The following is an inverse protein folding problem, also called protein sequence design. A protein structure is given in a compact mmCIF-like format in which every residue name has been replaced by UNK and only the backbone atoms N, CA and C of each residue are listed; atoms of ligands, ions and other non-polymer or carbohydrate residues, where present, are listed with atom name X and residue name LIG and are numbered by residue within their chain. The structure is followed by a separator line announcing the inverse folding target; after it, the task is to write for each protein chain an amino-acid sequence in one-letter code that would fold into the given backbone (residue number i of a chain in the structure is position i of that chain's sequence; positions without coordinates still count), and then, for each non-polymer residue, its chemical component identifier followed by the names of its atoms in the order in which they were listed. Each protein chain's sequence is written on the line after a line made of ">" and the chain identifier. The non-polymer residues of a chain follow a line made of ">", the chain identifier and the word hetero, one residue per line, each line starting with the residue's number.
data_IF_127882055289
#
_entry.id   IF_127882055289
#
_cell.length_a   1.000
_cell.length_b   1.000
_cell.length_c   1.000
_cell.angle_alpha   90.00
_cell.angle_beta   90.00
_cell.angle_gamma   90.00
#
_symmetry.space_group_name_H-M   'P 1'
#
loop_
_entity.id
_entity.type
_entity.pdbx_description
1 polymer ?
#
# COMPACT_ATOMS: atom_id res chain seq x y z
N UNK A 1 -2.54 -12.54 54.13
CA UNK A 1 -3.41 -12.46 53.37
C UNK A 1 -2.15 -12.53 51.61
N UNK A 2 -2.30 -13.11 51.35
CA UNK A 2 -1.12 -14.20 50.61
C UNK A 2 -1.49 -13.39 49.00
N UNK A 3 -0.50 -12.60 48.54
CA UNK A 3 -0.65 -11.72 47.63
C UNK A 3 -0.58 -12.92 46.46
N UNK A 4 -1.16 -13.87 45.85
CA UNK A 4 -0.85 -14.66 44.39
C UNK A 4 -0.48 -13.69 43.34
N UNK A 5 1.25 -14.03 43.06
CA UNK A 5 1.95 -13.51 42.03
C UNK A 5 1.16 -14.39 40.60
N UNK A 6 0.54 -13.69 39.84
CA UNK A 6 -0.19 -14.03 39.06
C UNK A 6 1.24 -14.26 37.55
N UNK A 7 1.72 -14.80 37.53
CA UNK A 7 2.76 -15.34 35.90
C UNK A 7 2.41 -14.65 35.07
N UNK A 8 2.41 -13.87 34.24
CA UNK A 8 2.52 -13.14 33.01
C UNK A 8 3.05 -14.02 31.69
N UNK A 9 3.42 -15.35 32.17
CA UNK A 9 4.11 -16.12 31.10
C UNK A 9 3.60 -17.26 30.39
N UNK A 10 1.96 -17.15 30.84
CA UNK A 10 1.47 -18.49 30.28
C UNK A 10 0.52 -18.25 29.03
N UNK A 11 1.29 -17.35 27.87
CA UNK A 11 1.17 -18.09 26.52
C UNK A 11 -0.09 -19.41 26.26
N UNK A 12 -1.29 -19.01 26.60
CA UNK A 12 -2.34 -19.61 25.43
C UNK A 12 -1.85 -20.44 24.32
N UNK A 13 -0.77 -21.95 24.77
CA UNK A 13 -0.68 -22.48 23.98
C UNK A 13 -2.25 -22.99 22.76
N UNK A 14 -2.41 -22.09 21.90
CA UNK A 14 -3.98 -22.54 21.05
C UNK A 14 -3.83 -24.22 20.86
N UNK A 15 -4.86 -24.54 21.06
CA UNK A 15 -4.86 -26.14 20.22
C UNK A 15 -4.31 -26.50 19.03
N UNK A 16 -3.29 -27.61 18.86
CA UNK A 16 -2.43 -27.55 18.11
C UNK A 16 -2.94 -27.58 17.02
N UNK A 17 -4.19 -27.97 16.84
CA UNK A 17 -5.29 -28.40 15.23
C UNK A 17 -5.09 -26.67 14.69
N UNK A 18 -5.43 -25.57 15.66
CA UNK A 18 -5.47 -24.24 14.84
C UNK A 18 -4.08 -24.25 14.90
N UNK A 19 -2.73 -24.31 14.91
CA UNK A 19 -1.72 -23.78 14.17
C UNK A 19 -1.33 -24.76 12.77
N UNK A 20 -1.72 -26.12 12.94
CA UNK A 20 -2.08 -27.20 11.58
C UNK A 20 -2.58 -26.34 10.86
N UNK A 21 -3.89 -26.19 11.11
CA UNK A 21 -4.92 -25.40 9.90
C UNK A 21 -4.40 -24.29 9.30
N UNK A 22 -3.15 -23.58 10.41
CA UNK A 22 -3.14 -22.00 9.77
C UNK A 22 -1.59 -22.07 9.24
N UNK A 23 -0.71 -22.81 9.40
CA UNK A 23 -0.12 -23.46 8.54
C UNK A 23 -0.17 -23.85 7.26
N UNK A 24 -1.39 -25.23 7.15
CA UNK A 24 -1.92 -25.54 5.77
C UNK A 24 -2.46 -24.25 5.20
N UNK A 25 -3.07 -23.20 5.25
CA UNK A 25 -3.53 -22.31 4.97
C UNK A 25 -2.06 -21.00 4.39
N UNK A 26 -1.28 -21.27 5.05
CA UNK A 26 -0.16 -20.47 4.61
C UNK A 26 0.78 -21.30 3.50
N UNK A 27 0.81 -22.08 3.92
CA UNK A 27 1.22 -23.42 2.36
C UNK A 27 0.73 -23.38 1.47
N UNK A 28 -0.80 -23.10 1.22
CA UNK A 28 -1.32 -23.52 0.41
C UNK A 28 -1.28 -21.72 -0.38
N UNK A 29 -1.36 -21.08 0.27
CA UNK A 29 -1.07 -19.22 -0.55
C UNK A 29 0.11 -19.06 -0.82
N UNK A 30 1.35 -19.58 -0.71
CA UNK A 30 2.36 -19.41 -0.67
C UNK A 30 3.07 -20.34 -1.76
N UNK A 31 2.35 -21.36 -1.72
CA UNK A 31 2.45 -22.65 -2.93
C UNK A 31 2.81 -22.28 -4.13
N UNK A 32 1.60 -21.54 -4.92
CA UNK A 32 1.80 -21.14 -6.39
C UNK A 32 3.14 -19.80 -6.32
N UNK A 33 3.27 -18.93 -5.43
CA UNK A 33 4.71 -18.54 -5.14
C UNK A 33 5.99 -18.85 -5.56
N UNK A 34 6.03 -20.25 -4.67
CA UNK A 34 7.03 -20.91 -4.95
C UNK A 34 7.36 -21.75 -6.18
N UNK A 35 6.12 -22.32 -6.68
CA UNK A 35 6.33 -22.65 -7.65
C UNK A 35 6.76 -22.12 -9.02
N UNK A 36 6.31 -20.32 -9.15
CA UNK A 36 6.48 -19.69 -10.00
C UNK A 36 8.17 -19.66 -9.98
N UNK A 37 8.57 -19.15 -8.46
CA UNK A 37 10.03 -19.04 -8.58
C UNK A 37 10.63 -19.96 -8.89
N UNK A 38 10.27 -21.21 -8.66
CA UNK A 38 11.06 -22.63 -9.05
C UNK A 38 11.08 -22.62 -10.88
N UNK A 39 10.07 -22.04 -11.49
CA UNK A 39 10.03 -22.27 -12.80
C UNK A 39 10.76 -20.94 -13.14
N UNK A 40 11.14 -19.89 -12.82
CA UNK A 40 11.77 -19.02 -13.17
C UNK A 40 13.71 -19.64 -13.24
N UNK A 41 13.75 -20.28 -12.73
CA UNK A 41 14.90 -21.03 -13.21
C UNK A 41 15.02 -21.87 -13.99
N UNK A 42 13.42 -22.45 -14.87
CA UNK A 42 13.51 -23.71 -15.60
C UNK A 42 14.27 -23.54 -17.03
N UNK A 43 15.29 -24.06 -17.41
CA UNK A 43 16.06 -24.28 -18.78
C UNK A 43 14.51 -24.64 -19.64
N UNK A 44 13.85 -25.38 -19.45
CA UNK A 44 13.26 -26.21 -20.59
C UNK A 44 11.98 -25.29 -20.90
N UNK A 45 11.81 -23.94 -20.19
CA UNK A 45 10.69 -22.97 -20.28
C UNK A 45 9.32 -23.38 -19.64
N UNK A 46 8.11 -23.41 -20.49
CA UNK A 46 6.84 -23.15 -19.30
C UNK A 46 6.46 -24.71 -20.04
N UNK A 47 6.94 -25.81 -18.97
CA UNK A 47 6.69 -26.83 -19.35
C UNK A 47 7.35 -27.71 -18.09
N UNK A 48 6.76 -29.07 -17.70
CA UNK A 48 7.29 -30.36 -17.03
C UNK A 48 7.62 -30.22 -15.83
N UNK A 49 7.07 -31.02 -14.77
CA UNK A 49 7.81 -31.09 -13.15
C UNK A 49 7.97 -32.37 -13.05
N UNK A 50 9.45 -32.36 -12.75
CA UNK A 50 9.99 -30.79 -11.90
C UNK A 50 10.60 -30.15 -12.76
N UNK A 51 11.16 -28.76 -12.17
CA UNK A 51 11.78 -27.91 -13.44
C UNK A 51 13.24 -28.74 -13.64
N UNK A 52 13.77 -28.58 -14.73
CA UNK A 52 15.27 -29.45 -15.06
C UNK A 52 16.08 -28.31 -15.62
N UNK A 53 17.02 -28.55 -16.00
CA UNK A 53 18.17 -27.65 -16.46
C UNK A 53 18.37 -26.48 -16.42
N UNK A 54 18.49 -26.01 -14.93
CA UNK A 54 18.53 -24.57 -13.67
C UNK A 54 18.91 -23.42 -14.33
N UNK A 55 18.51 -22.68 -15.16
CA UNK A 55 19.13 -21.45 -15.80
C UNK A 55 19.16 -20.15 -15.02
N UNK A 56 19.87 -19.19 -15.45
CA UNK A 56 19.88 -17.94 -15.36
C UNK A 56 19.20 -17.25 -16.07
N UNK A 57 19.54 -17.68 -17.58
CA UNK A 57 19.12 -16.95 -18.72
C UNK A 57 18.04 -16.06 -18.89
N UNK A 58 16.96 -16.51 -18.15
CA UNK A 58 15.78 -15.69 -18.24
C UNK A 58 15.78 -14.24 -17.77
N UNK A 59 17.44 -14.44 -16.41
CA UNK A 59 16.81 -13.16 -15.81
C UNK A 59 17.74 -12.39 -16.89
N UNK A 60 18.59 -12.73 -17.24
CA UNK A 60 19.63 -12.65 -18.75
C UNK A 60 18.70 -12.01 -19.82
N UNK A 61 17.56 -12.77 -20.26
CA UNK A 61 16.98 -11.61 -21.26
C UNK A 61 15.85 -10.40 -20.91
N UNK A 62 15.72 -10.49 -19.64
CA UNK A 62 14.71 -9.69 -19.23
C UNK A 62 15.04 -8.51 -19.16
N UNK A 63 16.72 -8.68 -18.33
CA UNK A 63 17.49 -7.17 -18.29
C UNK A 63 17.54 -6.72 -19.32
N UNK A 64 17.64 -7.65 -20.71
CA UNK A 64 17.71 -6.91 -21.99
C UNK A 64 16.60 -6.73 -22.68
N UNK A 65 15.23 -6.42 -22.08
CA UNK A 65 13.85 -6.42 -22.23
C UNK A 65 13.55 -5.43 -22.22
N UNK A 66 13.76 -4.09 -22.73
CA UNK A 66 13.69 -2.28 -23.04
C UNK A 66 12.02 -2.35 -22.22
N UNK A 67 10.94 -2.91 -23.18
CA UNK A 67 9.40 -2.57 -22.98
C UNK A 67 9.19 -2.84 -21.68
N UNK A 68 9.89 -4.55 -20.93
CA UNK A 68 9.45 -4.73 -19.31
C UNK A 68 10.08 -3.37 -18.74
N UNK A 69 11.02 -3.00 -18.88
CA UNK A 69 11.68 -1.82 -18.02
C UNK A 69 10.70 -0.31 -17.95
N UNK A 70 10.55 -0.23 -19.30
CA UNK A 70 9.87 0.80 -20.05
C UNK A 70 8.60 1.07 -19.03
N UNK A 71 8.33 -0.31 -19.06
CA UNK A 71 5.78 -0.43 -18.40
C UNK A 71 6.73 -0.44 -16.73
N UNK A 72 7.85 -1.41 -16.51
CA UNK A 72 7.74 -0.33 -15.12
C UNK A 72 7.93 0.74 -14.33
N UNK A 73 8.66 1.69 -15.13
CA UNK A 73 9.10 3.28 -14.91
C UNK A 73 7.59 3.98 -15.40
N UNK A 74 6.83 3.26 -16.01
CA UNK A 74 5.54 3.44 -16.55
C UNK A 74 4.62 3.56 -15.12
N UNK A 75 4.69 2.59 -14.75
CA UNK A 75 3.82 2.21 -13.14
C UNK A 75 4.14 2.90 -12.44
N UNK A 76 5.36 2.96 -12.04
CA UNK A 76 6.06 3.73 -10.66
C UNK A 76 5.53 5.58 -11.19
N UNK A 77 5.76 5.66 -12.33
CA UNK A 77 5.00 7.38 -12.57
C UNK A 77 3.71 7.29 -12.23
N UNK A 78 2.81 6.47 -13.04
CA UNK A 78 1.12 6.13 -13.26
C UNK A 78 1.23 6.25 -11.50
N UNK A 79 1.71 5.51 -10.71
CA UNK A 79 1.11 5.26 -9.17
C UNK A 79 1.87 5.82 -7.96
N UNK A 80 2.71 6.97 -8.65
CA UNK A 80 3.05 8.07 -7.48
C UNK A 80 1.99 9.36 -7.81
N UNK A 81 1.98 9.36 -9.49
CA UNK A 81 1.60 10.63 -9.98
C UNK A 81 0.05 10.57 -9.24
N UNK A 82 -0.62 9.35 -9.30
CA UNK A 82 -2.13 8.84 -8.94
C UNK A 82 -2.14 8.89 -7.67
N UNK A 83 -1.06 8.85 -6.79
CA UNK A 83 -1.08 8.89 -5.39
C UNK A 83 -1.08 10.08 -5.11
N UNK A 84 -0.57 11.52 -5.54
CA UNK A 84 -0.56 12.78 -5.52
C UNK A 84 -1.71 13.86 -5.50
N UNK A 85 -2.67 13.01 -6.65
CA UNK A 85 -3.54 13.25 -7.23
C UNK A 85 -4.80 12.48 -5.98
N UNK A 86 -4.78 11.69 -5.94
CA UNK A 86 -6.01 11.01 -4.48
C UNK A 86 -5.38 11.42 -3.19
N UNK A 87 -4.75 11.72 -2.62
CA UNK A 87 -4.43 12.59 -1.22
C UNK A 87 -4.20 14.41 -1.42
N UNK A 88 -4.30 15.24 -2.38
CA UNK A 88 -4.64 16.63 -3.09
C UNK A 88 -6.22 16.41 -2.67
N UNK A 89 -6.76 16.06 -3.49
CA UNK A 89 -8.12 15.76 -3.03
C UNK A 89 -8.94 14.92 -2.12
N UNK A 90 -8.79 14.12 -1.59
CA UNK A 90 -9.03 13.32 -0.50
C UNK A 90 -9.00 13.40 0.61
N UNK A 91 -7.67 14.22 0.82
CA UNK A 91 -7.68 14.69 2.62
C UNK A 91 -8.44 16.04 2.85
N UNK A 92 -8.69 16.87 1.28
CA UNK A 92 -9.68 18.14 1.73
C UNK A 92 -11.26 17.18 1.67
N UNK A 93 -11.33 16.43 0.82
CA UNK A 93 -12.95 15.72 1.37
C UNK A 93 -13.27 15.01 2.80
N UNK A 94 -12.10 14.35 3.12
CA UNK A 94 -11.73 13.93 4.44
C UNK A 94 -12.11 15.03 5.61
N UNK A 95 -11.14 15.72 5.20
CA UNK A 95 -11.61 17.37 6.74
C UNK A 95 -13.20 17.86 6.29
N UNK A 96 -13.97 17.93 4.93
CA UNK A 96 -15.09 17.98 4.96
C UNK A 96 -16.49 17.47 4.78
N UNK A 97 -16.02 16.44 5.14
CA UNK A 97 -16.73 15.16 5.68
C UNK A 97 -16.80 15.59 7.39
N UNK A 98 -15.90 15.23 7.62
CA UNK A 98 -15.02 15.51 9.77
C UNK A 98 -15.92 17.12 9.77
N UNK A 99 -15.59 17.48 9.84
CA UNK A 99 -15.45 19.23 10.46
C UNK A 99 -16.73 19.92 9.59
N UNK A 100 -16.92 19.91 8.25
CA UNK A 100 -17.90 21.55 7.53
C UNK A 100 -19.42 20.38 7.78
N UNK A 101 -20.17 21.03 8.13
CA UNK A 101 -21.61 21.09 7.95
C UNK A 101 -22.41 21.93 6.93
N UNK A 102 -23.06 21.65 5.91
CA UNK A 102 -23.27 22.16 4.28
C UNK A 102 -24.53 21.38 3.92
N UNK A 103 -25.60 21.82 2.76
CA UNK A 103 -26.18 20.99 2.90
C UNK A 103 -25.68 20.54 1.41
N UNK A 104 -26.37 18.86 1.35
CA UNK A 104 -25.87 18.09 0.68
C UNK A 104 -24.77 17.35 0.84
N UNK A 105 -24.09 17.42 2.27
CA UNK A 105 -23.57 16.23 2.77
C UNK A 105 -22.98 15.16 2.81
N UNK A 106 -24.55 14.65 2.59
CA UNK A 106 -24.69 13.07 2.81
C UNK A 106 -24.78 12.65 0.96
N UNK A 107 -24.90 13.23 0.56
CA UNK A 107 -24.92 13.04 -0.84
C UNK A 107 -23.21 13.66 -1.26
N UNK A 108 -22.59 14.28 -1.11
CA UNK A 108 -21.22 14.34 -1.35
C UNK A 108 -20.41 12.81 -0.31
N UNK A 109 -20.93 12.69 0.42
CA UNK A 109 -20.39 11.20 1.10
C UNK A 109 -20.51 10.52 0.10
N UNK A 110 -21.75 10.16 -0.24
CA UNK A 110 -22.18 9.21 -1.36
C UNK A 110 -20.94 9.42 -2.18
N UNK A 111 -20.83 10.32 -3.16
CA UNK A 111 -20.41 10.23 -4.54
C UNK A 111 -18.79 10.08 -4.16
N UNK A 112 -18.44 11.00 -3.30
CA UNK A 112 -16.93 10.73 -3.23
C UNK A 112 -16.67 9.12 -2.87
N UNK A 113 -17.31 8.44 -1.75
CA UNK A 113 -17.64 7.00 -1.62
C UNK A 113 -17.33 6.07 -3.08
N UNK A 114 -18.22 6.51 -3.95
CA UNK A 114 -18.92 5.71 -5.20
C UNK A 114 -17.49 4.95 -6.00
N UNK A 115 -16.56 5.42 -6.34
CA UNK A 115 -15.48 5.07 -7.08
C UNK A 115 -14.67 3.60 -6.15
N UNK A 116 -15.13 3.72 -4.94
CA UNK A 116 -14.66 2.02 -4.10
C UNK A 116 -15.90 0.71 -4.24
N UNK A 117 -17.06 1.62 -5.19
CA UNK A 117 -18.14 0.41 -4.89
C UNK A 117 -18.12 -0.04 -6.46
N UNK A 118 -17.78 0.77 -7.38
CA UNK A 118 -17.97 0.28 -8.84
C UNK A 118 -16.95 -0.23 -9.45
N UNK A 119 -16.86 -1.25 -9.72
CA UNK A 119 -16.28 -2.57 -10.64
C UNK A 119 -15.06 -1.38 -11.50
N UNK A 120 -13.96 -1.63 -11.34
CA UNK A 120 -12.68 -1.14 -12.15
C UNK A 120 -13.27 -0.84 -13.67
N UNK A 121 -13.72 -2.20 -14.41
CA UNK A 121 -14.11 -1.81 -15.89
C UNK A 121 -15.10 -1.19 -15.96
N UNK A 122 -16.16 -0.58 -15.54
CA UNK A 122 -16.91 0.52 -15.00
C UNK A 122 -16.37 1.73 -15.45
N UNK A 123 -15.83 2.03 -13.96
CA UNK A 123 -15.03 3.30 -13.91
C UNK A 123 -13.82 3.60 -15.66
N UNK A 124 -13.49 3.01 -15.69
CA UNK A 124 -12.27 2.56 -17.19
C UNK A 124 -13.07 3.06 -18.55
N UNK A 125 -14.22 2.09 -18.33
CA UNK A 125 -14.97 2.38 -19.90
C UNK A 125 -16.00 4.05 -19.51
N UNK A 126 -16.35 3.96 -18.31
CA UNK A 126 -16.79 5.72 -18.59
C UNK A 126 -16.12 6.90 -18.77
N UNK A 127 -14.56 6.52 -18.04
CA UNK A 127 -13.15 7.50 -18.22
C UNK A 127 -12.61 7.48 -19.23
N UNK A 128 -13.11 6.76 -20.42
CA UNK A 128 -12.39 6.21 -21.75
C UNK A 128 -13.94 6.86 -22.46
N UNK A 129 -15.19 7.36 -22.23
CA UNK A 129 -16.09 7.92 -23.30
C UNK A 129 -16.20 9.30 -22.96
N UNK A 130 -15.75 9.66 -21.61
CA UNK A 130 -15.61 10.94 -21.11
C UNK A 130 -14.19 11.81 -22.19
N UNK A 131 -13.33 11.16 -22.14
CA UNK A 131 -11.70 11.47 -22.69
C UNK A 131 -11.87 11.31 -24.34
N UNK A 132 -13.44 10.29 -24.90
CA UNK A 132 -13.57 10.57 -26.43
C UNK A 132 -14.18 11.50 -26.76
N UNK A 133 -15.04 12.12 -25.88
CA UNK A 133 -16.17 13.37 -26.03
C UNK A 133 -15.38 14.68 -25.81
N UNK A 134 -14.04 14.77 -24.88
CA UNK A 134 -13.70 15.53 -24.75
C UNK A 134 -11.97 15.20 -25.75
N UNK A 135 -12.52 14.35 -26.50
CA UNK A 135 -11.33 14.27 -27.60
C UNK A 135 -9.63 14.29 -27.22
N UNK A 136 -9.79 13.71 -25.90
CA UNK A 136 -8.28 13.44 -25.19
C UNK A 136 -7.77 12.40 -25.83
N UNK A 137 -6.51 12.67 -26.32
CA UNK A 137 -5.12 11.59 -26.66
C UNK A 137 -5.14 10.73 -25.42
N UNK A 138 -5.65 9.45 -25.48
CA UNK A 138 -5.18 8.10 -24.57
C UNK A 138 -3.97 8.23 -24.09
N UNK A 139 -3.29 8.27 -23.12
CA UNK A 139 -1.78 8.44 -22.77
C UNK A 139 -1.35 8.07 -21.28
N UNK A 140 -0.29 7.88 -20.78
CA UNK A 140 0.01 7.69 -19.33
C UNK A 140 -0.69 8.87 -18.87
N UNK A 141 -0.68 9.74 -18.94
CA UNK A 141 -1.66 11.10 -18.90
C UNK A 141 -2.87 10.79 -18.46
N UNK A 142 -3.72 9.78 -19.05
CA UNK A 142 -5.27 9.56 -18.69
C UNK A 142 -5.05 8.54 -17.84
N UNK A 143 -4.22 7.45 -17.47
CA UNK A 143 -4.34 6.14 -16.80
C UNK A 143 -4.32 6.89 -15.53
N UNK A 144 -2.94 8.14 -14.96
CA UNK A 144 -2.71 9.00 -13.97
C UNK A 144 -4.05 9.12 -13.61
N UNK A 145 -5.19 10.37 -14.53
CA UNK A 145 -5.96 10.83 -14.01
C UNK A 145 -7.55 10.38 -13.61
N UNK A 146 -7.21 8.90 -14.46
CA UNK A 146 -7.94 7.58 -13.77
C UNK A 146 -8.12 6.94 -12.94
N UNK A 147 -6.60 7.01 -12.69
CA UNK A 147 -6.07 5.95 -11.12
C UNK A 147 -6.59 7.05 -10.06
N UNK A 148 -6.23 8.38 -10.27
CA UNK A 148 -6.00 9.47 -9.01
C UNK A 148 -7.70 9.84 -9.04
N UNK A 149 -8.42 9.62 -9.87
CA UNK A 149 -10.01 9.58 -9.85
C UNK A 149 -10.79 8.44 -9.11
N UNK A 150 -10.01 7.67 -9.08
CA UNK A 150 -10.91 6.11 -8.68
C UNK A 150 -10.61 6.27 -7.33
N UNK A 151 -9.38 6.44 -7.01
CA UNK A 151 -8.25 6.58 -5.46
C UNK A 151 -8.71 7.30 -4.46
N UNK A 152 -9.24 8.33 -5.39
CA UNK A 152 -9.59 9.94 -4.02
C UNK A 152 -10.66 9.11 -3.30
N UNK A 153 -11.19 7.72 -3.41
CA UNK A 153 -12.44 7.44 -2.15
C UNK A 153 -11.43 6.81 -1.63
N UNK A 154 -10.30 6.08 -1.49
CA UNK A 154 -9.33 5.60 -0.79
C UNK A 154 -8.40 6.56 0.22
N UNK A 155 -8.24 7.43 -0.57
CA UNK A 155 -7.60 8.11 0.61
C UNK A 155 -8.43 9.15 1.70
N UNK A 156 -9.73 9.44 0.92
CA UNK A 156 -10.57 9.98 1.73
C UNK A 156 -11.49 9.13 3.21
N UNK A 157 -11.48 7.87 2.70
CA UNK A 157 -11.60 6.87 3.74
C UNK A 157 -10.88 6.78 4.63
N UNK A 158 -9.60 6.84 4.12
CA UNK A 158 -8.23 6.53 5.48
C UNK A 158 -7.93 7.83 6.22
N UNK A 159 -7.69 8.88 5.20
CA UNK A 159 -7.95 10.25 6.33
C UNK A 159 -8.67 9.88 7.01
N UNK A 160 -10.12 10.00 6.93
CA UNK A 160 -11.19 10.40 7.61
C UNK A 160 -11.42 9.53 8.77
N UNK A 161 -10.72 8.04 8.58
CA UNK A 161 -10.51 7.40 10.00
C UNK A 161 -9.22 7.67 10.92
N UNK A 162 -8.49 8.54 10.00
CA UNK A 162 -7.64 8.77 11.50
C UNK A 162 -8.30 9.88 11.63
N UNK A 163 -8.76 10.58 11.30
CA UNK A 163 -9.45 11.97 12.24
C UNK A 163 -10.19 11.49 12.94
N UNK A 164 -11.16 10.10 12.35
CA UNK A 164 -11.92 10.20 13.82
C UNK A 164 -11.34 10.08 15.17
N UNK A 165 -9.82 9.42 15.21
CA UNK A 165 -9.05 8.77 16.20
C UNK A 165 -8.16 10.40 16.87
N UNK A 166 -8.43 11.26 15.86
CA UNK A 166 -7.99 12.73 16.30
C UNK A 166 -8.19 13.39 17.95
N UNK A 167 -7.63 13.53 18.83
CA UNK A 167 -8.31 14.94 19.90
C UNK A 167 -8.44 15.79 19.26
N UNK A 168 -9.56 16.56 19.41
CA UNK A 168 -9.78 18.04 18.85
C UNK A 168 -9.33 19.04 19.71
N UNK A 169 -9.29 18.41 21.00
CA UNK A 169 -9.01 19.57 21.88
C UNK A 169 -7.78 20.28 21.92
N UNK A 170 -7.36 19.30 20.82
CA UNK A 170 -4.98 19.87 20.19
C UNK A 170 -5.56 21.51 19.47
N UNK A 171 -6.55 21.08 18.20
CA UNK A 171 -7.30 22.10 17.70
C UNK A 171 -7.89 23.10 18.47
N UNK A 172 -8.60 22.79 18.77
CA UNK A 172 -9.27 23.88 19.83
C UNK A 172 -7.82 25.31 20.96
N UNK A 173 -7.27 24.20 21.57
CA UNK A 173 -6.66 25.01 22.28
C UNK A 173 -5.27 25.67 21.55
N UNK A 174 -5.26 25.36 20.11
CA UNK A 174 -4.40 25.72 19.16
C UNK A 174 -4.73 27.56 18.65
N UNK A 175 -6.21 27.13 18.29
CA UNK A 175 -7.26 28.25 18.07
C UNK A 175 -7.53 29.57 18.64
N UNK A 176 -7.60 28.91 20.54
CA UNK A 176 -7.77 29.31 21.48
C UNK A 176 -6.56 30.58 22.13
N UNK A 177 -5.33 29.97 21.24
CA UNK A 177 -3.56 30.82 21.43
C UNK A 177 -3.63 31.34 20.60
N UNK A 178 -4.60 31.83 19.20
CA UNK A 178 -4.38 32.58 18.15
C UNK A 178 -3.97 32.05 17.18
N UNK A 179 -3.52 30.73 16.73
CA UNK A 179 -3.30 30.24 15.60
C UNK A 179 -4.49 30.50 14.72
N UNK A 180 -4.19 30.82 13.34
CA UNK A 180 -4.96 30.70 12.63
C UNK A 180 -5.64 28.96 11.83
N UNK A 181 -6.63 28.91 11.43
CA UNK A 181 -6.77 27.83 10.87
C UNK A 181 -5.60 27.12 10.04
N UNK A 182 -5.18 27.67 9.25
CA UNK A 182 -4.11 27.15 8.33
C UNK A 182 -3.17 26.55 9.54
N UNK A 183 -2.22 27.58 10.36
CA UNK A 183 -1.28 27.21 11.26
C UNK A 183 -1.64 25.85 11.85
N UNK A 184 -2.86 25.55 12.57
CA UNK A 184 -3.30 24.62 13.30
C UNK A 184 -3.45 23.27 12.27
N UNK A 185 -4.23 23.51 11.43
CA UNK A 185 -3.80 22.49 10.03
C UNK A 185 -2.68 22.41 9.83
N UNK A 186 -1.56 22.90 9.48
CA UNK A 186 -0.15 22.36 8.98
C UNK A 186 0.95 22.02 10.28
N UNK A 187 0.48 22.50 12.06
CA UNK A 187 1.37 22.51 12.56
C UNK A 187 0.59 21.48 13.95
N UNK A 188 -0.12 21.37 13.75
CA UNK A 188 -1.39 20.37 14.80
C UNK A 188 -2.10 19.24 13.82
N UNK A 189 -2.84 19.50 12.78
CA UNK A 189 -3.54 18.41 12.33
C UNK A 189 -2.76 17.70 11.78
N UNK A 190 -1.97 17.90 10.26
CA UNK A 190 -1.18 17.04 9.59
C UNK A 190 -0.13 16.08 10.26
N UNK A 191 0.57 16.90 11.50
CA UNK A 191 1.38 16.11 12.11
C UNK A 191 0.98 14.78 13.15
N UNK A 192 0.60 15.05 13.43
CA UNK A 192 -1.33 14.32 14.19
C UNK A 192 -1.47 13.04 12.83
N UNK A 193 -1.85 13.59 11.68
CA UNK A 193 -2.43 12.82 10.65
C UNK A 193 -1.58 11.70 9.84
N UNK A 194 -0.35 12.07 10.49
CA UNK A 194 0.95 11.58 9.40
C UNK A 194 1.02 10.19 9.47
N UNK A 195 0.82 9.40 10.22
CA UNK A 195 0.43 7.98 10.28
C UNK A 195 -0.63 7.29 8.85
N UNK A 196 -1.72 8.24 8.94
CA UNK A 196 -2.78 8.08 8.44
C UNK A 196 -2.40 8.18 6.66
N UNK A 197 -1.78 9.26 6.94
CA UNK A 197 -1.73 9.95 5.16
C UNK A 197 -0.77 9.08 4.68
N UNK A 198 0.86 8.68 5.46
CA UNK A 198 1.54 7.65 4.79
C UNK A 198 1.22 6.10 4.98
N UNK A 199 0.12 5.64 5.38
CA UNK A 199 -0.52 4.24 5.00
C UNK A 199 -1.37 4.60 4.06
N UNK A 200 -2.65 5.59 3.83
CA UNK A 200 -3.09 5.85 2.74
C UNK A 200 -2.30 6.37 1.46
N UNK A 201 -1.22 6.61 1.41
CA UNK A 201 -0.05 7.19 0.57
C UNK A 201 0.16 5.38 -0.03
N UNK A 202 0.92 4.53 0.70
CA UNK A 202 1.23 3.33 0.52
C UNK A 202 0.13 2.67 0.13
N UNK A 203 -1.10 2.61 0.49
CA UNK A 203 -2.31 1.92 0.02
C UNK A 203 -2.71 2.46 -1.78
N UNK A 204 -2.49 3.43 -1.54
CA UNK A 204 -2.61 4.29 -3.22
C UNK A 204 -2.23 3.67 -3.91
N UNK A 205 -0.64 4.05 -3.92
CA UNK A 205 0.41 3.52 -4.74
C UNK A 205 0.21 1.97 -4.90
N UNK A 206 0.26 1.16 -3.98
CA UNK A 206 -0.17 -0.19 -4.34
C UNK A 206 -0.88 -0.87 -5.18
N UNK A 207 -2.39 -0.62 -4.56
CA UNK A 207 -3.29 -0.41 -5.65
C UNK A 207 -3.67 0.19 -6.91
N UNK A 208 -2.48 1.52 -7.50
CA UNK A 208 -2.27 1.69 -8.61
C UNK A 208 -1.22 1.10 -9.13
N UNK A 209 -0.46 0.27 -8.47
CA UNK A 209 0.59 -0.62 -9.52
C UNK A 209 -0.13 -1.75 -9.88
N UNK A 210 -0.81 -2.57 -8.95
CA UNK A 210 -1.81 -3.65 -9.82
C UNK A 210 -3.32 -3.96 -10.31
N UNK A 211 -3.40 -1.82 -11.14
CA UNK A 211 -4.71 -1.87 -11.25
C UNK A 211 -4.35 -2.06 -12.77
N UNK A 212 -5.26 -2.83 -13.21
CA UNK A 212 -5.36 -3.31 -14.74
C UNK A 212 -6.59 -2.86 -15.69
N UNK A 213 -7.71 -2.98 -15.07
CA UNK A 213 -8.94 -2.82 -15.21
C UNK A 213 -9.25 -1.25 -15.89
N UNK A 214 -8.62 -0.38 -15.06
CA UNK A 214 -8.72 1.08 -15.71
C UNK A 214 -7.84 1.27 -16.44
N UNK A 215 -6.73 0.80 -16.23
CA UNK A 215 -5.44 1.16 -17.61
C UNK A 215 -5.57 0.50 -18.95
N UNK A 216 -6.47 -0.93 -18.90
CA UNK A 216 -6.59 -1.35 -20.00
C UNK A 216 -7.47 0.16 -21.18
N UNK A 217 -8.59 0.46 -20.49
CA UNK A 217 -9.45 0.90 -21.28
C UNK A 217 -8.47 2.78 -21.77
N UNK A 218 -7.80 3.17 -20.38
CA UNK A 218 -7.12 4.41 -20.90
C UNK A 218 -5.78 4.55 -21.56
N UNK A 219 -5.12 2.89 -21.52
CA UNK A 219 -4.19 2.91 -22.77
C UNK A 219 -3.79 4.01 -23.54
N UNK A 220 -2.54 4.18 -24.01
CA UNK A 220 -2.01 5.12 -25.22
C UNK A 220 -1.44 4.18 -25.90
N UNK A 221 0.20 4.43 -26.09
CA UNK A 221 1.22 3.20 -26.76
C UNK A 221 2.18 3.19 -25.64
N UNK A 222 1.95 3.56 -24.48
CA UNK A 222 2.82 3.29 -23.61
C UNK A 222 2.39 2.38 -22.57
N UNK A 223 2.50 1.04 -22.21
CA UNK A 223 2.25 0.39 -21.20
C UNK A 223 2.46 0.31 -19.94
N UNK A 224 1.59 -0.16 -18.88
CA UNK A 224 1.69 -0.59 -17.43
C UNK A 224 2.67 -1.60 -17.09
N UNK A 225 2.93 -2.41 -16.11
CA UNK A 225 3.40 -3.47 -15.90
C UNK A 225 2.73 -4.28 -16.32
N UNK A 226 1.60 -4.38 -15.21
CA UNK A 226 0.35 -5.61 -15.40
C UNK A 226 -0.25 -5.48 -16.63
N UNK A 227 -0.27 -4.44 -17.26
CA UNK A 227 -0.68 -4.11 -18.85
C UNK A 227 0.55 -5.26 -19.68
N UNK A 228 1.68 -4.83 -19.61
CA UNK A 228 2.43 -5.59 -20.57
C UNK A 228 2.49 -7.14 -20.13
N UNK A 229 2.55 -7.21 -19.06
CA UNK A 229 2.11 -9.13 -18.23
C UNK A 229 1.40 -9.79 -18.90
N UNK A 230 0.16 -8.76 -18.71
CA UNK A 230 -0.77 -9.41 -19.41
C UNK A 230 -1.15 -9.70 -21.07
N UNK A 231 -0.31 -8.55 -21.61
CA UNK A 231 -0.13 -9.01 -23.39
C UNK A 231 0.68 -9.79 -23.45
N UNK A 232 1.81 -10.24 -22.42
CA UNK A 232 2.37 -11.47 -22.60
C UNK A 232 1.89 -12.40 -22.60
N UNK A 233 0.85 -12.82 -21.34
CA UNK A 233 0.28 -14.15 -21.11
C UNK A 233 -0.94 -14.55 -21.78
N UNK A 234 -1.18 -13.70 -22.87
CA UNK A 234 -2.40 -13.61 -23.73
C UNK A 234 -1.58 -14.43 -25.04
N UNK A 235 -0.21 -13.88 -25.55
CA UNK A 235 0.31 -14.79 -25.86
C UNK A 235 1.01 -15.80 -26.27
N UNK A 236 0.92 -16.42 -24.52
CA UNK A 236 1.97 -17.04 -24.04
C UNK A 236 2.18 -17.00 -23.08
N UNK A 237 2.57 -18.02 -22.36
CA UNK A 237 3.48 -17.87 -21.11
C UNK A 237 4.71 -18.38 -21.17
N UNK A 238 5.78 -17.04 -20.98
CA UNK A 238 7.13 -17.31 -21.15
C UNK A 238 7.73 -17.55 -19.98
N UNK A 239 9.30 -18.12 -19.65
CA UNK A 239 9.53 -17.62 -18.27
C UNK A 239 9.98 -16.52 -17.93
N UNK A 240 10.18 -15.61 -18.65
CA UNK A 240 10.80 -13.71 -18.56
C UNK A 240 9.55 -13.53 -17.69
N UNK A 241 8.39 -14.03 -17.80
CA UNK A 241 7.42 -13.46 -16.76
C UNK A 241 7.88 -14.13 -15.14
N UNK A 242 7.98 -15.21 -15.30
CA UNK A 242 8.30 -15.97 -13.93
C UNK A 242 9.40 -15.61 -13.32
N UNK A 243 10.26 -14.66 -14.46
CA UNK A 243 11.68 -13.98 -13.53
C UNK A 243 11.44 -12.49 -12.96
N UNK A 244 10.61 -12.11 -13.47
CA UNK A 244 10.27 -10.43 -13.14
C UNK A 244 9.56 -10.29 -11.91
N UNK A 245 8.20 -11.37 -11.73
CA UNK A 245 7.44 -12.13 -10.91
C UNK A 245 8.88 -11.80 -9.42
N UNK A 246 9.53 -13.36 -9.36
CA UNK A 246 10.81 -13.85 -8.84
C UNK A 246 11.47 -12.26 -8.19
N UNK A 247 11.41 -11.27 -9.16
CA UNK A 247 12.68 -10.12 -8.80
C UNK A 247 11.34 -9.31 -8.03
N UNK A 248 10.17 -8.84 -8.46
CA UNK A 248 9.00 -8.15 -7.53
C UNK A 248 8.40 -8.34 -6.69
N UNK A 249 8.89 -10.01 -6.00
CA UNK A 249 8.40 -10.51 -5.05
C UNK A 249 9.80 -10.66 -3.90
N UNK A 250 10.70 -10.89 -5.05
CA UNK A 250 12.30 -10.75 -3.51
C UNK A 250 12.26 -9.38 -3.01
N UNK A 251 12.31 -8.60 -3.97
CA UNK A 251 12.28 -6.75 -3.92
C UNK A 251 11.05 -6.53 -2.29
N UNK A 252 9.94 -6.78 -2.95
CA UNK A 252 9.04 -6.53 -1.96
C UNK A 252 8.99 -7.25 -0.62
N UNK A 253 9.61 -8.56 -0.86
CA UNK A 253 10.22 -9.12 0.89
C UNK A 253 11.76 -8.41 1.61
N UNK A 254 12.22 -8.44 0.74
CA UNK A 254 13.51 -7.58 1.34
C UNK A 254 12.79 -6.17 2.08
N UNK A 255 12.37 -5.61 1.40
CA UNK A 255 11.48 -4.18 1.65
C UNK A 255 10.60 -4.13 2.63
N UNK A 256 9.47 -5.41 3.28
CA UNK A 256 9.14 -5.66 4.37
C UNK A 256 10.32 -5.78 5.46
N UNK A 257 11.21 -7.17 5.23
CA UNK A 257 12.81 -7.10 5.97
C UNK A 257 13.19 -6.36 6.79
N UNK A 258 13.56 -5.21 5.68
CA UNK A 258 14.46 -4.26 5.78
C UNK A 258 13.38 -3.11 7.26
N UNK A 259 12.08 -2.44 6.96
CA UNK A 259 11.44 -1.30 7.07
C UNK A 259 11.35 -2.48 9.24
N UNK A 260 10.64 -3.44 8.72
CA UNK A 260 11.00 -4.44 10.01
C UNK A 260 12.33 -4.36 11.06
N UNK A 261 13.23 -4.50 10.56
CA UNK A 261 14.73 -4.32 11.34
C UNK A 261 14.72 -2.42 11.56
N UNK A 262 14.42 -1.64 10.71
CA UNK A 262 14.98 -0.51 10.91
C UNK A 262 13.61 -0.04 12.51
N UNK A 263 12.56 -0.45 12.43
CA UNK A 263 11.42 0.02 13.23
C UNK A 263 12.13 -1.09 14.65
N UNK A 264 12.41 -2.25 14.42
CA UNK A 264 12.88 -2.83 16.18
C UNK A 264 14.05 -2.16 16.58
N UNK A 265 14.79 -1.87 15.61
CA UNK A 265 15.95 -0.91 16.41
C UNK A 265 15.52 0.41 16.75
N UNK A 266 14.60 0.73 16.43
CA UNK A 266 14.02 2.54 16.69
C UNK A 266 13.18 2.28 17.96
N UNK A 267 12.46 0.57 18.13
CA UNK A 267 11.37 0.92 19.79
C UNK A 267 12.42 0.16 20.99
N UNK A 268 13.87 -0.47 20.55
CA UNK A 268 14.56 -1.03 21.30
C UNK A 268 15.32 -0.02 22.19
N UNK A 269 15.45 1.04 22.13
CA UNK A 269 16.29 2.35 22.71
C UNK A 269 15.67 3.14 24.07
N UNK A 270 14.66 3.32 23.57
CA UNK A 270 13.15 3.98 24.60
C UNK A 270 13.17 2.88 26.24
N UNK A 271 13.06 1.32 25.69
CA UNK A 271 13.12 0.36 27.07
C UNK A 271 14.55 0.36 27.50
N UNK A 272 15.56 0.52 26.93
CA UNK A 272 16.98 0.50 27.91
C UNK A 272 17.09 1.64 28.56
N UNK A 273 16.65 3.12 28.13
CA UNK A 273 16.97 4.19 28.53
C UNK A 273 15.19 4.56 29.57
N UNK A 274 14.77 3.63 30.07
CA UNK A 274 13.57 3.44 31.24
C UNK A 274 14.71 2.69 32.08
N UNK A 275 15.33 1.76 31.92
CA UNK A 275 15.47 0.53 32.79
C UNK A 275 16.76 1.25 32.88
N UNK A 276 17.62 2.29 32.43
CA UNK A 276 18.78 2.78 33.14
C UNK A 276 18.81 3.92 33.83
N UNK A 277 17.19 4.32 34.17
CA UNK A 277 16.73 5.57 34.66
C UNK A 277 15.98 5.36 35.81
N UNK A 278 15.24 4.27 36.12
CA UNK A 278 14.56 3.38 36.83
C UNK A 278 15.90 3.06 38.40
N UNK A 279 16.91 2.47 37.42
CA UNK A 279 18.03 1.54 37.87
C UNK A 279 18.84 2.94 38.61
N UNK A 280 19.17 3.82 38.34
CA UNK A 280 19.84 5.53 38.81
C UNK A 280 18.85 5.80 39.44
N UNK A 281 17.40 5.76 39.71
CA UNK A 281 16.74 6.40 40.90
C UNK A 281 16.47 5.43 42.43
N UNK A 282 16.83 4.31 42.05
CA UNK A 282 17.07 2.99 42.98
C UNK A 282 18.12 2.64 43.41
N UNK A 283 19.17 3.81 42.96
CA UNK A 283 20.78 3.71 43.76
C UNK A 283 20.75 4.84 44.42
N UNK A 284 20.29 5.55 44.04
CA UNK A 284 20.20 7.23 44.40
C UNK A 284 19.43 7.00 46.16
N UNK A 285 18.35 5.96 46.10
CA UNK A 285 17.54 5.99 47.09
C UNK A 285 17.82 5.07 48.03
N UNK A 286 18.80 4.53 47.78
CA UNK A 286 19.77 3.77 48.45
C UNK A 286 21.10 3.92 48.85
N UNK A 287 21.47 4.82 48.78
CA UNK A 287 22.32 6.09 49.30
C UNK A 287 22.41 7.27 50.07
N UNK A 288 21.06 7.25 50.03
CA UNK A 288 20.40 8.32 51.18
C UNK A 288 19.62 7.71 52.36
#
# INVERSE_FOLDING_TARGET
>A
MSATSSNPGSLIKGPRWLTAHALAVFAFLYLPIVILILYSFNGQGVGGFPPRDLTLNWYRILFSDAPIWDSVFNSLLVAFAAMLIALAFGIPAALALDRAQFPGKALFRRLVLLPLILPGIITGLSLLMLFRVGEVKLSLLTIVLGHGTALISVATTEVFAGLQKLNRAQEEASLDLGATYWQTFWRITVPNLKLSIIGAALLIFTLSMDEIAVSFFLIGRDNTLPLEIWGRLRRGITPEINAISTIIFVFSLFAIVFWYRLRTRAEGTPEIVAELVETAQINSKLSS
#
